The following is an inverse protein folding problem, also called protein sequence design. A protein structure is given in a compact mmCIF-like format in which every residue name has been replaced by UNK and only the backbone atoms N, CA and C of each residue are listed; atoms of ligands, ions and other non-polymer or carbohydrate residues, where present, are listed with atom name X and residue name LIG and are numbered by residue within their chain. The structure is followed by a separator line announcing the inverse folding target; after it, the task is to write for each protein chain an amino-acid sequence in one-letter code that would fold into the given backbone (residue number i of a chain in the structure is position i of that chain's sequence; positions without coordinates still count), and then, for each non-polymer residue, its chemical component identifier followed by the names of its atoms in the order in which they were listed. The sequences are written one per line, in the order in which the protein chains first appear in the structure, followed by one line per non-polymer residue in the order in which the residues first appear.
data_IF_503677145593
#
_entry.id   IF_503677145593
#
_cell.length_a   1.000
_cell.length_b   1.000
_cell.length_c   1.000
_cell.angle_alpha   90.00
_cell.angle_beta   90.00
_cell.angle_gamma   90.00
#
_symmetry.space_group_name_H-M   'P 1'
#
loop_
_entity.id
_entity.type
_entity.pdbx_description
1 polymer ?
#
# COMPACT_ATOMS: atom_id res chain seq x y z
N UNK A 1 19.25 19.65 38.57
CA UNK A 1 19.05 18.04 38.55
C UNK A 1 17.70 17.93 38.18
N UNK A 2 17.85 17.68 37.07
CA UNK A 2 16.44 18.05 35.79
C UNK A 2 15.94 16.22 35.61
N UNK A 3 14.44 15.99 36.60
CA UNK A 3 14.19 14.53 36.32
C UNK A 3 13.62 13.59 35.00
N UNK A 4 14.44 13.30 34.23
CA UNK A 4 14.13 12.90 32.96
C UNK A 4 13.24 11.58 33.22
N UNK A 5 11.88 12.55 33.16
CA UNK A 5 10.33 11.70 32.45
C UNK A 5 11.07 10.69 31.62
N UNK A 6 10.86 9.65 31.88
CA UNK A 6 11.06 8.16 31.18
C UNK A 6 9.54 8.33 30.45
N UNK A 7 9.13 8.73 29.41
CA UNK A 7 8.38 8.26 29.07
C UNK A 7 7.76 6.87 28.42
N UNK A 8 7.20 6.46 29.21
CA UNK A 8 6.51 4.85 29.13
C UNK A 8 5.98 4.65 27.86
N UNK A 9 6.84 3.97 26.94
CA UNK A 9 6.56 3.19 25.47
C UNK A 9 4.90 2.97 25.20
N UNK A 10 3.88 3.36 24.97
CA UNK A 10 3.08 3.32 24.48
C UNK A 10 2.80 1.40 24.56
N UNK A 11 1.43 1.19 25.18
CA UNK A 11 1.69 -0.52 24.79
C UNK A 11 1.54 -0.86 22.95
N UNK A 12 2.28 -1.91 22.46
CA UNK A 12 2.39 -2.55 21.03
C UNK A 12 0.58 -2.32 20.32
N UNK A 13 0.01 -2.50 20.84
CA UNK A 13 -1.74 -1.76 20.24
C UNK A 13 -1.98 -0.63 20.39
N UNK A 14 -1.94 0.44 20.97
CA UNK A 14 -1.88 1.65 20.87
C UNK A 14 -1.05 2.57 19.68
N UNK A 15 0.35 2.30 20.05
CA UNK A 15 1.36 2.57 19.04
C UNK A 15 0.91 1.96 17.74
N UNK A 16 0.37 0.86 16.98
CA UNK A 16 -0.26 0.30 16.37
C UNK A 16 -1.69 1.31 15.58
N UNK A 17 -2.17 1.41 16.77
CA UNK A 17 -3.53 2.28 16.35
C UNK A 17 -3.02 3.81 15.91
N UNK A 18 -1.99 4.62 17.20
CA UNK A 18 -1.53 5.76 16.18
C UNK A 18 -0.93 5.74 14.70
N UNK A 19 -0.36 4.98 14.64
CA UNK A 19 0.61 4.28 13.49
C UNK A 19 -0.10 4.50 12.30
N UNK A 20 -1.71 3.73 12.41
CA UNK A 20 -2.62 3.71 11.47
C UNK A 20 -3.12 4.64 11.61
N UNK A 21 -3.76 5.70 12.46
CA UNK A 21 -4.25 6.94 12.01
C UNK A 21 -3.63 7.86 11.40
N UNK A 22 -1.93 7.79 11.66
CA UNK A 22 -1.48 8.80 10.91
C UNK A 22 -1.15 8.43 9.40
N UNK A 23 -1.83 7.19 9.03
CA UNK A 23 -1.46 6.59 7.70
C UNK A 23 -2.62 8.02 6.59
N UNK A 24 -2.46 8.33 5.66
CA UNK A 24 -3.63 8.91 4.86
C UNK A 24 -4.21 8.35 4.63
N UNK A 25 -5.70 9.12 4.18
CA UNK A 25 -6.65 8.14 3.40
C UNK A 25 -7.02 7.33 2.40
N UNK A 26 -6.17 8.75 1.45
CA UNK A 26 -6.40 8.96 0.00
C UNK A 26 -5.48 8.16 -0.44
N UNK A 27 -4.41 7.49 0.08
CA UNK A 27 -3.63 6.33 -0.67
C UNK A 27 -4.34 5.02 -0.63
N UNK A 28 -4.13 4.39 -1.70
CA UNK A 28 -4.10 3.40 -2.35
C UNK A 28 -3.09 2.55 -3.00
N UNK A 29 -3.25 1.02 -2.97
CA UNK A 29 -2.38 0.07 -3.93
C UNK A 29 -2.88 -0.42 -5.03
N UNK A 30 -2.64 -0.48 -6.28
CA UNK A 30 -3.07 -0.78 -7.00
C UNK A 30 -1.75 -1.80 -7.85
N UNK A 31 -2.24 -3.26 -8.04
CA UNK A 31 -1.36 -4.22 -8.76
C UNK A 31 -1.94 -4.22 -10.82
N UNK A 32 -1.11 -4.32 -11.38
CA UNK A 32 -1.23 -3.86 -12.69
C UNK A 32 -1.75 -5.27 -13.42
N UNK A 33 -1.58 -6.32 -12.37
CA UNK A 33 -1.53 -7.70 -13.07
C UNK A 33 -0.61 -8.63 -13.32
N UNK A 34 0.34 -7.72 -13.90
CA UNK A 34 1.73 -8.64 -14.10
C UNK A 34 2.25 -9.57 -13.27
N UNK A 35 3.32 -10.76 -13.80
CA UNK A 35 3.91 -11.65 -12.44
C UNK A 35 5.24 -10.24 -11.59
N UNK A 36 4.85 -10.79 -10.31
CA UNK A 36 5.59 -10.39 -9.33
C UNK A 36 6.75 -11.23 -9.13
N UNK A 37 7.94 -10.76 -9.17
CA UNK A 37 8.89 -11.73 -9.01
C UNK A 37 10.22 -11.51 -7.89
N UNK A 38 9.45 -10.92 -6.94
CA UNK A 38 10.22 -10.44 -5.77
C UNK A 38 10.80 -12.25 -4.72
N UNK A 39 11.88 -12.19 -4.21
CA UNK A 39 11.95 -13.05 -3.45
C UNK A 39 11.20 -13.78 -2.31
N UNK A 40 10.14 -14.88 -2.80
CA UNK A 40 9.05 -15.17 -2.09
C UNK A 40 9.83 -15.54 -0.43
N UNK A 41 8.56 -15.36 0.58
CA UNK A 41 8.94 -14.75 1.63
C UNK A 41 9.41 -14.06 2.60
N UNK A 42 9.62 -12.85 1.68
CA UNK A 42 9.95 -11.42 2.00
C UNK A 42 8.74 -10.50 2.70
N UNK A 43 9.15 -9.75 3.41
CA UNK A 43 8.20 -9.11 4.80
C UNK A 43 7.34 -7.90 3.18
N UNK A 44 8.02 -7.45 2.62
CA UNK A 44 7.25 -7.06 0.86
C UNK A 44 6.87 -7.61 0.11
N UNK A 45 7.07 -8.95 0.02
CA UNK A 45 6.70 -10.08 -0.65
C UNK A 45 5.30 -10.35 -0.39
N UNK A 46 5.11 -10.67 1.12
CA UNK A 46 3.76 -11.18 1.92
C UNK A 46 3.15 -10.43 1.79
N UNK A 47 3.15 -8.66 2.07
CA UNK A 47 2.51 -7.89 1.75
C UNK A 47 1.74 -7.07 0.69
N UNK A 48 2.32 -7.50 -0.29
CA UNK A 48 2.15 -6.71 -1.73
C UNK A 48 1.33 -7.68 -2.52
N UNK A 49 1.62 -9.26 -2.10
CA UNK A 49 0.36 -10.38 -2.14
C UNK A 49 -1.05 -10.19 -1.73
N UNK A 50 -1.16 -9.31 -0.94
CA UNK A 50 -2.68 -9.10 -0.07
C UNK A 50 -3.10 -7.98 -0.79
N UNK A 51 -2.76 -7.55 -1.86
CA UNK A 51 -3.47 -6.82 -3.15
C UNK A 51 -3.47 -8.39 -3.99
N UNK A 52 -4.53 -9.06 -4.32
CA UNK A 52 -5.29 -9.74 -5.01
C UNK A 52 -5.52 -9.76 -6.24
N UNK A 53 -6.57 -8.57 -6.60
CA UNK A 53 -7.32 -8.04 -7.65
C UNK A 53 -6.20 -6.98 -8.58
N UNK A 54 -6.43 -7.55 -9.52
CA UNK A 54 -5.80 -6.81 -10.47
C UNK A 54 -6.57 -5.48 -11.18
N UNK A 55 -5.99 -4.40 -11.23
CA UNK A 55 -6.35 -3.00 -11.56
C UNK A 55 -7.60 -2.77 -10.21
N UNK A 56 -7.71 -3.25 -9.48
CA UNK A 56 -8.70 -2.68 -8.04
C UNK A 56 -8.20 -2.09 -6.99
N UNK A 57 -7.81 -0.63 -6.75
CA UNK A 57 -7.60 -0.37 -5.61
C UNK A 57 -7.77 -0.66 -3.91
N UNK A 58 -6.60 -0.88 -3.27
CA UNK A 58 -6.91 -1.36 -1.80
C UNK A 58 -6.41 -0.18 -1.36
N UNK A 59 -7.11 -0.14 -0.46
CA UNK A 59 -6.50 1.22 0.53
C UNK A 59 -5.17 0.97 1.49
N UNK A 60 -4.10 1.61 1.39
CA UNK A 60 -3.26 1.30 2.27
C UNK A 60 -3.46 1.07 3.72
N UNK A 61 -4.96 1.51 4.67
CA UNK A 61 -5.13 1.46 5.85
C UNK A 61 -5.50 -0.09 5.71
N UNK A 62 -6.25 -0.60 4.36
CA UNK A 62 -6.94 -1.74 4.91
C UNK A 62 -5.54 -2.83 4.51
N UNK A 63 -4.49 -2.55 3.30
CA UNK A 63 -3.45 -3.37 3.63
C UNK A 63 -2.64 -3.60 4.77
N UNK A 64 -2.63 -2.25 5.53
CA UNK A 64 -1.55 -2.51 6.76
C UNK A 64 -2.78 -3.52 7.99
N UNK A 65 -3.82 -3.05 7.83
CA UNK A 65 -5.38 -3.88 8.70
C UNK A 65 -5.29 -5.69 8.05
N UNK A 66 -4.78 -5.55 7.06
CA UNK A 66 -4.60 -7.00 6.42
C UNK A 66 -3.47 -7.82 6.88
N UNK A 67 -2.35 -7.18 6.75
CA UNK A 67 -1.21 -7.23 7.19
C UNK A 67 -0.75 -7.59 8.16
N UNK A 68 -1.17 -7.10 8.88
CA UNK A 68 -1.23 -7.01 10.73
C UNK A 68 -1.82 -8.10 11.22
N UNK A 69 -3.01 -8.79 10.40
CA UNK A 69 -2.88 -10.65 10.75
C UNK A 69 -2.58 -11.82 10.06
N UNK A 70 -1.44 -11.00 9.59
CA UNK A 70 -0.65 -12.10 8.91
C UNK A 70 0.54 -12.64 10.15
N UNK A 71 0.47 -14.02 10.91
CA UNK A 71 1.28 -14.74 11.77
C UNK A 71 1.21 -13.40 12.89
N UNK A 72 0.26 -13.40 13.48
CA UNK A 72 -0.30 -12.71 14.87
C UNK A 72 0.59 -11.15 14.60
N UNK A 73 0.83 -10.69 13.65
CA UNK A 73 0.96 -9.49 13.01
C UNK A 73 2.41 -9.01 13.54
N UNK A 74 3.59 -10.12 13.86
CA UNK A 74 4.86 -10.19 14.12
C UNK A 74 5.50 -9.86 12.75
N UNK A 75 6.35 -8.43 12.83
CA UNK A 75 7.27 -7.85 12.15
C UNK A 75 5.59 -7.09 11.06
N UNK A 76 4.86 -6.92 10.46
CA UNK A 76 3.87 -5.88 9.78
C UNK A 76 3.34 -4.61 10.96
N UNK A 77 4.12 -4.07 11.29
CA UNK A 77 4.10 -2.87 11.40
C UNK A 77 3.65 -1.81 10.08
N UNK A 78 2.62 -0.82 10.63
CA UNK A 78 2.49 0.17 9.50
C UNK A 78 3.66 0.75 8.93
N UNK A 79 4.50 0.60 9.39
CA UNK A 79 5.67 2.10 9.04
C UNK A 79 6.22 0.81 7.97
N UNK A 80 6.21 -0.66 8.18
CA UNK A 80 7.01 -1.87 7.76
C UNK A 80 6.30 -1.85 6.22
N UNK A 81 5.22 -1.74 6.51
CA UNK A 81 4.18 -2.16 5.31
C UNK A 81 4.29 -0.48 4.32
N UNK A 82 4.26 0.35 4.86
CA UNK A 82 4.20 1.47 3.98
C UNK A 82 5.95 1.45 3.31
N UNK A 83 7.26 1.12 4.08
CA UNK A 83 8.26 0.82 3.66
C UNK A 83 8.35 -0.07 2.00
N UNK A 84 7.85 -1.39 2.55
CA UNK A 84 7.22 -2.44 1.84
C UNK A 84 7.29 -1.39 0.35
N UNK A 85 6.24 -1.18 -0.10
CA UNK A 85 5.04 -0.14 -0.72
C UNK A 85 6.43 0.63 -1.33
N UNK A 86 7.11 1.62 -0.82
CA UNK A 86 8.07 2.31 -1.27
C UNK A 86 9.07 1.66 -2.23
N UNK A 87 9.70 0.64 -1.18
CA UNK A 87 10.61 0.02 -1.66
C UNK A 87 10.40 -0.72 -3.23
N UNK A 88 9.24 -1.22 -3.02
CA UNK A 88 8.62 -1.94 -4.51
C UNK A 88 8.57 -0.78 -5.78
N UNK A 89 8.47 0.82 -5.23
CA UNK A 89 8.45 1.30 -6.26
C UNK A 89 9.75 1.85 -7.17
N UNK A 90 10.89 1.48 -6.33
CA UNK A 90 12.24 1.51 -6.72
C UNK A 90 13.05 0.35 -7.55
N UNK A 91 12.04 -0.71 -7.52
CA UNK A 91 12.86 -1.84 -8.31
C UNK A 91 12.35 -1.55 -10.13
N UNK A 92 13.19 -2.77 -10.70
CA UNK A 92 13.23 -2.56 -12.46
C UNK A 92 12.01 -3.92 -12.06
N UNK A 93 10.63 -3.70 -12.96
CA UNK A 93 9.66 -4.03 -12.65
C UNK A 93 8.38 -4.42 -11.46
N UNK A 94 8.45 -2.96 -11.91
CA UNK A 94 7.15 -2.35 -10.89
C UNK A 94 5.70 -2.87 -11.21
N UNK A 95 5.25 -4.09 -9.90
CA UNK A 95 4.27 -4.41 -10.80
C UNK A 95 2.80 -3.55 -9.79
N UNK A 96 3.05 -3.56 -8.54
CA UNK A 96 1.98 -2.54 -7.56
C UNK A 96 2.48 -0.86 -7.60
N UNK A 97 1.41 0.13 -7.48
CA UNK A 97 1.75 1.12 -7.75
C UNK A 97 0.80 1.92 -6.46
N UNK A 98 1.67 2.56 -5.85
CA UNK A 98 1.56 3.62 -5.09
C UNK A 98 0.70 4.50 -5.74
N UNK A 99 -0.84 4.75 -5.47
CA UNK A 99 -1.59 6.25 -5.74
C UNK A 99 -2.33 6.47 -4.90
N UNK A 100 -2.82 7.73 -5.21
CA UNK A 100 -3.85 8.76 -4.38
C UNK A 100 -5.17 8.93 -4.99
N UNK A 101 -5.99 8.64 -4.57
CA UNK A 101 -7.46 8.97 -4.85
C UNK A 101 -7.81 10.19 -4.80
N UNK A 102 -8.10 11.17 -6.06
CA UNK A 102 -8.35 12.53 -6.40
C UNK A 102 -9.99 12.48 -5.75
N UNK A 103 -9.89 13.87 -5.68
CA UNK A 103 -11.81 14.60 -5.36
C UNK A 103 -12.80 13.90 -6.22
N UNK A 104 -12.32 13.77 -7.27
CA UNK A 104 -12.84 13.22 -8.74
C UNK A 104 -13.41 11.41 -8.58
N UNK A 105 -12.27 11.01 -7.94
CA UNK A 105 -12.23 9.54 -7.46
C UNK A 105 -11.77 8.89 -8.74
N UNK A 106 -10.39 9.12 -9.00
CA UNK A 106 -9.39 9.05 -9.95
C UNK A 106 -8.37 8.65 -9.31
N UNK A 107 -7.25 7.68 -9.60
CA UNK A 107 -6.29 7.27 -9.11
C UNK A 107 -5.14 7.54 -9.58
N UNK A 108 -3.95 8.26 -9.27
CA UNK A 108 -3.08 8.68 -9.61
C UNK A 108 -1.77 8.49 -8.95
N UNK A 109 -0.98 7.98 -9.88
CA UNK A 109 0.56 7.61 -9.17
C UNK A 109 1.12 8.75 -8.13
N UNK A 110 1.47 8.62 -6.97
CA UNK A 110 2.28 8.93 -6.01
C UNK A 110 3.78 9.79 -6.60
N UNK A 111 4.31 8.61 -7.05
CA UNK A 111 5.99 8.44 -7.52
C UNK A 111 6.06 8.21 -8.73
N UNK A 112 6.96 8.41 -9.27
CA UNK A 112 7.27 8.33 -10.82
C UNK A 112 7.98 6.77 -10.68
N UNK A 113 7.13 6.27 -11.65
CA UNK A 113 7.86 4.74 -11.42
C UNK A 113 8.43 4.52 -12.95
N UNK A 114 9.67 4.41 -13.37
CA UNK A 114 10.67 3.97 -14.40
C UNK A 114 10.03 2.95 -15.50
N UNK A 115 10.12 1.71 -14.48
CA UNK A 115 10.20 0.35 -15.07
C UNK A 115 8.68 0.00 -14.87
N UNK A 116 7.60 0.19 -15.05
CA UNK A 116 6.49 -0.80 -14.85
C UNK A 116 6.51 -2.24 -15.58
N UNK A 117 5.73 -3.64 -14.91
CA UNK A 117 6.25 -4.56 -14.92
C UNK A 117 5.10 -4.90 -16.30
N UNK A 118 4.43 -4.06 -16.92
CA UNK A 118 3.15 -4.55 -17.66
C UNK A 118 3.89 -3.99 -19.25
N UNK A 119 5.04 -3.46 -19.24
CA UNK A 119 5.70 -2.60 -20.20
C UNK A 119 5.17 -1.68 -21.18
N UNK A 120 3.98 -0.87 -19.72
CA UNK A 120 3.32 -0.15 -20.62
C UNK A 120 4.34 1.62 -20.53
N UNK A 121 5.38 1.36 -20.23
CA UNK A 121 6.50 2.34 -20.19
C UNK A 121 6.35 3.19 -19.63
N UNK A 122 7.67 4.32 -18.74
CA UNK A 122 7.73 5.23 -17.73
C UNK A 122 6.23 6.03 -16.82
N UNK A 123 5.93 5.66 -15.81
CA UNK A 123 4.78 6.54 -15.12
C UNK A 123 5.40 7.33 -14.35
N UNK A 124 4.76 8.92 -14.36
CA UNK A 124 5.40 9.97 -13.82
C UNK A 124 3.91 10.45 -12.82
N UNK A 125 4.64 10.84 -11.77
CA UNK A 125 4.09 11.15 -10.46
C UNK A 125 2.86 12.75 -11.04
N UNK A 126 1.57 11.93 -10.82
CA UNK A 126 0.28 12.39 -11.09
C UNK A 126 0.06 11.98 -12.71
N UNK A 127 0.43 11.25 -13.03
CA UNK A 127 -0.05 10.54 -14.25
C UNK A 127 -1.03 9.03 -13.70
N UNK A 128 -2.35 9.27 -14.64
CA UNK A 128 -4.08 8.72 -14.18
C UNK A 128 -3.53 6.80 -14.41
N UNK A 129 -3.63 6.12 -13.35
CA UNK A 129 -3.08 4.90 -13.05
C UNK A 129 -4.62 4.02 -13.33
N UNK A 130 -5.76 4.57 -12.80
CA UNK A 130 -7.13 3.97 -12.87
C UNK A 130 -7.88 5.28 -12.91
N UNK A 131 -8.98 4.89 -13.30
CA UNK A 131 -10.55 5.70 -13.09
C UNK A 131 -11.41 4.93 -12.19
N UNK A 132 -12.36 6.24 -12.01
CA UNK A 132 -13.32 5.67 -11.01
C UNK A 132 -13.58 4.24 -11.07
N UNK A 133 -13.75 3.20 -10.79
CA UNK A 133 -14.10 2.01 -10.72
C UNK A 133 -15.66 2.04 -10.96
N UNK A 134 -16.43 1.65 -11.83
CA UNK A 134 -17.99 1.84 -11.95
C UNK A 134 -18.84 1.20 -10.76
N UNK A 135 -19.48 2.34 -10.56
CA UNK A 135 -20.61 1.53 -9.02
C UNK A 135 -21.34 0.10 -9.98
N UNK A 136 -20.47 -0.49 -9.20
CA UNK A 136 -21.01 -2.10 -9.05
C UNK A 136 -22.81 -1.88 -9.28
N UNK A 137 -23.09 -2.25 -10.62
CA UNK A 137 -24.32 -2.51 -11.29
C UNK A 137 -25.11 -3.54 -10.22
N UNK A 138 -25.85 -3.26 -8.89
CA UNK A 138 -26.55 -4.86 -8.52
C UNK A 138 -27.34 -5.06 -9.84
N UNK A 139 -27.10 -6.62 -10.04
CA UNK A 139 -27.75 -7.20 -10.99
C UNK A 139 -28.49 -7.42 -9.47
N UNK A 140 -29.82 -6.69 -10.41
CA UNK A 140 -31.20 -6.94 -9.37
C UNK A 140 -31.38 -8.54 -10.14
N UNK A 141 -31.76 -9.09 -8.85
CA UNK A 141 -32.15 -10.72 -9.28
C UNK A 141 -33.69 -10.44 -8.54
#
# INVERSE_FOLDING_TARGET
MQRSSGATAPPPQAAFAAALARTPMDLYVVWNGARYAERQGSLSSRTLQLVTEPRTPLSLRELILRAARLEDGADFTPDAVRAAVRQHQAIRGVAYYLVRKTREGHFVAVSDVAWPADGSGPIRAGDLIATRPAPLRRLAG
#
